data_IF_091391279152
#
_entry.id   IF_091391279152
#
_cell.length_a   1.000
_cell.length_b   1.000
_cell.length_c   1.000
_cell.angle_alpha   90.00
_cell.angle_beta   90.00
_cell.angle_gamma   90.00
#
_symmetry.space_group_name_H-M   'P 1'
#
loop_
_entity.id
_entity.type
_entity.pdbx_description
1 polymer ?
#
# COMPACT_ATOMS: atom_id res chain seq x y z
N UNK A 1 15.74 -4.19 33.59
CA UNK A 1 14.77 -4.81 32.78
C UNK A 1 13.88 -3.24 32.36
N UNK A 2 13.95 -3.12 31.19
CA UNK A 2 13.00 -1.92 30.71
C UNK A 2 11.49 -2.75 30.49
N UNK A 3 10.19 -2.69 31.39
CA UNK A 3 9.18 -3.52 31.57
C UNK A 3 8.74 -3.41 29.74
N UNK A 4 8.59 -4.74 29.55
CA UNK A 4 7.74 -4.54 27.80
C UNK A 4 6.96 -3.52 28.06
N UNK A 5 6.27 -2.70 27.44
CA UNK A 5 5.15 -2.26 27.32
C UNK A 5 4.16 -2.51 26.77
N UNK A 6 2.93 -2.92 27.15
CA UNK A 6 1.63 -3.20 26.35
C UNK A 6 1.65 -2.53 25.09
N UNK A 7 1.68 -2.77 23.95
CA UNK A 7 1.24 -2.39 22.26
C UNK A 7 -0.01 -1.97 22.48
N UNK A 8 -0.67 -0.98 21.99
CA UNK A 8 -1.93 -0.21 21.63
C UNK A 8 -2.27 -1.85 21.00
N UNK A 9 -2.81 -3.06 21.02
CA UNK A 9 -3.87 -3.43 20.18
C UNK A 9 -4.74 -2.24 19.46
N UNK A 10 -5.19 -2.80 18.45
CA UNK A 10 -6.41 -1.36 17.72
C UNK A 10 -5.21 -0.20 16.95
N UNK A 11 -3.97 -0.14 16.68
CA UNK A 11 -3.39 1.34 16.58
C UNK A 11 -4.00 1.56 15.15
N UNK A 12 -4.45 0.73 13.93
CA UNK A 12 -5.16 1.23 12.71
C UNK A 12 -5.53 0.54 11.89
N UNK A 13 -6.70 0.74 11.18
CA UNK A 13 -6.52 -0.63 10.05
C UNK A 13 -6.74 0.41 8.57
N UNK A 14 -6.39 -0.12 7.85
CA UNK A 14 -6.25 0.54 6.24
C UNK A 14 -6.41 -0.98 4.93
N UNK A 15 -7.46 -0.43 4.22
CA UNK A 15 -7.89 -1.22 2.90
C UNK A 15 -7.11 -0.40 2.24
N UNK A 16 -6.80 -0.76 0.94
CA UNK A 16 -6.86 -0.44 -0.48
C UNK A 16 -7.10 -0.91 -1.44
N UNK A 17 -8.34 -1.16 -2.26
CA UNK A 17 -8.84 -1.53 -3.16
C UNK A 17 -8.50 -0.85 -4.11
N UNK A 18 -8.11 -2.15 -5.78
CA UNK A 18 -7.80 -1.86 -7.03
C UNK A 18 -8.80 -2.75 -7.94
N UNK A 19 -9.04 -2.16 -9.12
CA UNK A 19 -9.97 -2.42 -10.26
C UNK A 19 -11.20 -2.63 -9.85
N UNK A 20 -11.87 -1.37 -9.44
CA UNK A 20 -12.76 -1.02 -8.88
C UNK A 20 -14.47 -1.10 -9.37
N UNK A 21 -15.11 -1.82 -9.01
CA UNK A 21 -16.74 -2.37 -9.26
C UNK A 21 -17.68 -1.33 -8.48
N UNK A 22 -18.99 -1.69 -8.86
CA UNK A 22 -19.85 -1.32 -8.23
C UNK A 22 -20.17 0.49 -8.78
N UNK A 23 -20.14 1.49 -7.74
CA UNK A 23 -20.48 2.56 -7.54
C UNK A 23 -19.24 3.59 -8.74
N UNK A 24 -17.95 2.98 -8.47
CA UNK A 24 -16.84 3.14 -9.38
C UNK A 24 -16.73 2.57 -10.99
N UNK A 25 -17.77 1.93 -11.47
CA UNK A 25 -17.73 1.04 -12.28
C UNK A 25 -17.39 1.81 -13.91
N UNK A 26 -18.00 3.08 -13.72
CA UNK A 26 -17.90 3.65 -14.82
C UNK A 26 -17.03 5.09 -14.61
N UNK A 27 -15.82 5.01 -14.17
CA UNK A 27 -14.70 5.56 -13.78
C UNK A 27 -13.47 5.37 -13.34
N UNK A 28 -13.35 4.17 -14.21
CA UNK A 28 -11.71 3.53 -13.82
C UNK A 28 -10.43 4.11 -14.33
N UNK A 29 -10.79 4.83 -15.51
CA UNK A 29 -10.10 5.62 -16.05
C UNK A 29 -9.57 7.27 -15.51
N UNK A 30 -10.17 7.16 -14.24
CA UNK A 30 -11.06 8.73 -13.72
C UNK A 30 -9.77 9.00 -12.86
N UNK A 31 -9.10 9.67 -12.11
CA UNK A 31 -8.40 9.71 -10.93
C UNK A 31 -9.55 9.68 -9.27
N UNK A 32 -9.69 8.91 -8.63
CA UNK A 32 -10.12 8.76 -7.43
C UNK A 32 -9.38 9.35 -6.15
N UNK A 33 -9.68 10.09 -5.40
CA UNK A 33 -9.37 11.06 -4.77
C UNK A 33 -9.96 10.04 -3.75
N UNK A 34 -9.03 9.54 -2.40
CA UNK A 34 -9.68 9.18 -1.05
C UNK A 34 -9.16 9.73 -0.23
N UNK A 35 -10.30 10.34 0.60
CA UNK A 35 -9.70 11.76 1.82
C UNK A 35 -10.64 11.44 3.23
N UNK A 36 -9.61 11.22 4.18
CA UNK A 36 -10.89 12.06 5.50
C UNK A 36 -10.46 13.22 6.33
N UNK A 37 -11.67 14.00 6.30
CA UNK A 37 -11.59 15.47 6.80
C UNK A 37 -12.72 15.95 7.34
N UNK A 38 -12.30 17.22 8.09
CA UNK A 38 -12.91 18.01 8.36
C UNK A 38 -14.02 18.54 7.27
N UNK A 39 -15.08 19.26 7.99
CA UNK A 39 -15.94 20.23 6.62
C UNK A 39 -15.25 20.85 5.90
N UNK A 40 -14.29 22.06 7.07
CA UNK A 40 -13.14 23.08 6.32
C UNK A 40 -12.17 21.92 5.31
N UNK A 41 -11.92 21.01 5.92
CA UNK A 41 -10.87 20.29 5.08
C UNK A 41 -11.72 20.20 3.62
N UNK A 42 -13.36 19.77 3.13
CA UNK A 42 -13.47 19.34 2.10
C UNK A 42 -13.56 20.59 1.28
N UNK A 43 -14.41 21.82 1.97
CA UNK A 43 -14.08 23.47 1.15
C UNK A 43 -12.69 23.31 0.95
N UNK A 44 -11.43 23.38 1.20
CA UNK A 44 -10.14 23.83 0.65
C UNK A 44 -9.99 22.89 -0.07
N UNK A 45 -10.37 21.32 -0.08
CA UNK A 45 -9.85 20.40 -1.49
C UNK A 45 -10.70 20.79 -3.00
N UNK A 46 -12.14 20.99 -2.47
CA UNK A 46 -12.89 21.77 -3.49
C UNK A 46 -12.18 23.25 -4.04
N UNK A 47 -11.72 23.66 -3.25
CA UNK A 47 -11.51 25.26 -4.15
C UNK A 47 -9.50 25.04 -4.29
N UNK A 48 -9.08 23.95 -3.98
CA UNK A 48 -7.87 23.75 -4.64
C UNK A 48 -8.03 22.81 -5.83
N UNK A 49 -9.10 21.61 -5.96
CA UNK A 49 -9.73 21.05 -7.45
C UNK A 49 -9.85 22.20 -8.46
N UNK A 50 -10.70 23.19 -7.57
CA UNK A 50 -11.65 23.68 -8.82
C UNK A 50 -10.24 24.98 -9.54
N UNK A 51 -9.52 25.56 -8.60
CA UNK A 51 -8.56 26.40 -9.53
C UNK A 51 -7.53 25.46 -10.14
N UNK A 52 -7.06 24.30 -9.97
CA UNK A 52 -6.74 23.35 -10.98
C UNK A 52 -7.02 23.24 -11.88
N UNK A 53 -8.16 23.43 -12.56
CA UNK A 53 -9.13 22.93 -13.61
C UNK A 53 -9.38 21.21 -13.68
N UNK A 54 -9.27 20.43 -12.05
CA UNK A 54 -10.10 19.25 -12.11
C UNK A 54 -11.57 19.05 -11.84
N UNK A 55 -12.36 18.66 -13.24
CA UNK A 55 -13.67 18.69 -13.04
C UNK A 55 -13.82 17.65 -11.96
N UNK A 56 -14.91 17.75 -11.05
CA UNK A 56 -15.46 16.89 -10.24
C UNK A 56 -17.02 15.93 -11.40
N UNK A 57 -16.91 14.60 -11.18
CA UNK A 57 -17.62 13.57 -11.98
C UNK A 57 -18.63 12.94 -11.19
N UNK A 58 -17.68 12.43 -10.09
CA UNK A 58 -18.92 11.49 -9.24
C UNK A 58 -18.07 11.73 -7.76
N UNK A 59 -19.19 11.69 -6.85
CA UNK A 59 -18.68 11.74 -5.36
C UNK A 59 -19.57 10.28 -4.72
N UNK A 60 -18.99 9.84 -3.52
CA UNK A 60 -19.14 8.73 -2.92
C UNK A 60 -18.95 9.15 -1.62
N UNK A 61 -19.96 9.18 -0.40
CA UNK A 61 -19.49 9.63 1.16
C UNK A 61 -19.74 8.18 1.63
N UNK A 62 -19.52 7.60 2.34
CA UNK A 62 -19.91 6.30 2.99
C UNK A 62 -20.70 6.67 4.15
N UNK A 63 -22.30 6.29 4.33
CA UNK A 63 -23.35 6.55 5.40
C UNK A 63 -22.57 5.59 6.87
N UNK A 64 -21.72 6.41 7.74
CA UNK A 64 -21.63 5.61 8.74
C UNK A 64 -22.58 4.46 10.16
N UNK A 65 -21.95 3.93 10.19
CA UNK A 65 -23.22 2.94 11.28
C UNK A 65 -21.92 3.48 12.96
N UNK A 66 -23.22 4.42 13.29
CA UNK A 66 -22.26 5.24 14.53
C UNK A 66 -23.25 4.55 16.03
N UNK A 67 -23.38 2.95 16.10
CA UNK A 67 -23.73 2.59 16.92
C UNK A 67 -22.91 2.50 18.04
N UNK A 68 -23.08 3.21 19.76
CA UNK A 68 -22.53 3.56 20.41
C UNK A 68 -21.85 2.29 21.23
N UNK A 69 -19.94 2.57 21.51
CA UNK A 69 -19.44 1.29 21.62
C UNK A 69 -18.31 1.02 20.36
N UNK A 70 -18.61 1.41 19.77
CA UNK A 70 -17.10 1.43 18.62
C UNK A 70 -16.00 1.90 18.86
N UNK A 71 -14.89 1.59 18.95
CA UNK A 71 -13.70 1.61 19.01
C UNK A 71 -13.31 2.16 17.85
N UNK A 72 -13.32 3.16 17.59
CA UNK A 72 -12.52 4.29 16.44
C UNK A 72 -12.56 5.71 16.81
N UNK A 73 -11.19 6.42 16.19
CA UNK A 73 -11.29 7.74 16.42
C UNK A 73 -11.96 8.15 14.86
N UNK A 74 -12.65 8.48 14.61
CA UNK A 74 -13.69 8.94 13.11
C UNK A 74 -13.30 9.99 12.93
N UNK A 75 -12.96 10.08 11.62
CA UNK A 75 -12.84 12.10 10.86
C UNK A 75 -14.44 12.33 10.71
N UNK A 76 -14.75 13.81 10.86
CA UNK A 76 -16.21 13.62 10.36
C UNK A 76 -17.02 13.25 8.77
N UNK A 77 -15.67 13.45 7.90
CA UNK A 77 -16.65 12.82 6.22
C UNK A 77 -15.03 12.15 6.03
N UNK A 78 -15.39 11.10 5.43
CA UNK A 78 -14.70 10.02 4.54
C UNK A 78 -14.97 10.55 2.91
N UNK A 79 -14.31 10.79 2.24
CA UNK A 79 -15.10 11.31 0.40
C UNK A 79 -13.75 10.71 -0.34
N UNK A 80 -15.04 10.18 -1.26
CA UNK A 80 -13.99 9.22 -2.50
C UNK A 80 -14.55 9.79 -3.66
N UNK A 81 -13.99 10.35 -4.49
CA UNK A 81 -14.33 11.44 -5.24
C UNK A 81 -13.73 11.54 -6.87
N UNK A 82 -14.42 11.09 -7.72
CA UNK A 82 -13.80 11.07 -9.20
C UNK A 82 -13.92 12.32 -9.95
N UNK A 83 -12.72 12.72 -10.71
CA UNK A 83 -12.34 13.58 -10.90
C UNK A 83 -12.14 13.24 -12.38
N UNK A 84 -11.97 14.52 -13.64
CA UNK A 84 -11.73 14.52 -14.86
C UNK A 84 -10.45 15.03 -14.88
N UNK A 85 -9.55 14.35 -15.98
CA UNK A 85 -8.43 15.35 -15.57
C UNK A 85 -8.43 16.83 -16.28
N UNK A 86 -7.64 17.96 -15.79
CA UNK A 86 -7.80 19.02 -17.04
C UNK A 86 -7.72 19.12 -18.32
N UNK A 87 -8.12 19.52 -19.03
CA UNK A 87 -8.24 19.60 -20.57
C UNK A 87 -6.91 19.66 -20.90
N UNK A 88 -6.29 20.46 -20.65
CA UNK A 88 -4.31 20.16 -21.30
C UNK A 88 -3.62 19.08 -21.19
N UNK A 89 -4.49 17.98 -19.99
CA UNK A 89 -3.70 16.83 -19.31
C UNK A 89 -4.64 15.78 -20.20
N UNK A 90 -5.61 15.66 -21.22
CA UNK A 90 -6.27 15.07 -21.60
C UNK A 90 -5.15 13.60 -23.37
N UNK A 91 -4.83 14.15 -24.05
CA UNK A 91 -4.03 13.74 -24.92
C UNK A 91 -2.29 13.56 -24.06
N UNK A 92 -2.04 13.96 -22.15
CA UNK A 92 -0.82 13.79 -22.19
C UNK A 92 -0.44 12.66 -21.58
N UNK A 93 0.94 12.10 -22.07
CA UNK A 93 1.06 10.46 -21.59
C UNK A 93 0.84 10.31 -20.07
N UNK A 94 0.60 8.99 -19.98
CA UNK A 94 0.13 8.59 -18.72
C UNK A 94 1.44 8.94 -17.33
N UNK A 95 2.43 8.82 -17.89
CA UNK A 95 3.88 9.44 -16.87
C UNK A 95 3.29 11.36 -16.73
N UNK A 96 3.01 11.81 -17.78
CA UNK A 96 2.85 13.11 -17.22
C UNK A 96 1.58 13.52 -16.46
N UNK A 97 0.48 12.40 -16.85
CA UNK A 97 -0.61 12.09 -15.97
C UNK A 97 -0.21 11.83 -14.38
N UNK A 98 0.26 10.93 -14.40
CA UNK A 98 1.20 10.35 -13.28
C UNK A 98 2.14 11.52 -12.05
N UNK A 99 2.49 12.18 -13.05
CA UNK A 99 3.08 13.55 -12.54
C UNK A 99 2.26 14.19 -11.65
N UNK A 100 1.72 14.70 -12.11
CA UNK A 100 0.49 15.80 -12.03
C UNK A 100 -0.52 15.07 -10.38
N UNK A 101 -1.05 13.67 -10.65
CA UNK A 101 -1.53 13.72 -9.49
C UNK A 101 -0.89 13.34 -8.20
N UNK A 102 0.51 12.71 -8.40
CA UNK A 102 1.58 13.00 -7.44
C UNK A 102 1.59 14.43 -6.91
N UNK A 103 2.02 15.55 -7.59
CA UNK A 103 1.85 16.65 -7.37
C UNK A 103 0.48 17.12 -6.56
N UNK A 104 -0.71 16.99 -6.97
CA UNK A 104 -1.43 17.28 -6.82
C UNK A 104 -2.20 16.60 -5.09
N UNK A 105 -1.66 15.58 -5.18
CA UNK A 105 -2.01 14.76 -3.88
C UNK A 105 -0.57 15.29 -2.77
N UNK A 106 0.31 15.47 -3.01
CA UNK A 106 1.42 16.04 -2.15
C UNK A 106 0.94 17.80 -1.66
N UNK A 107 0.54 18.53 -2.94
CA UNK A 107 -0.24 19.64 -2.19
C UNK A 107 -0.98 19.72 -1.73
N UNK A 108 -2.13 18.71 -1.85
CA UNK A 108 -3.65 18.47 -0.96
C UNK A 108 -2.98 18.16 0.41
N UNK A 109 -1.96 17.02 0.73
CA UNK A 109 -1.88 16.58 2.08
C UNK A 109 -0.94 17.82 2.59
N UNK A 110 0.04 18.69 2.23
CA UNK A 110 0.70 19.52 2.75
C UNK A 110 -0.61 20.62 3.21
N UNK A 111 -1.39 21.40 2.46
CA UNK A 111 -2.38 22.18 2.72
C UNK A 111 -3.20 21.46 4.02
N UNK A 112 -3.80 19.94 3.95
CA UNK A 112 -4.75 19.67 4.86
C UNK A 112 -3.62 19.35 6.22
N UNK A 113 -2.59 19.20 5.93
CA UNK A 113 -1.45 19.16 7.36
C UNK A 113 -1.36 19.94 7.95
N UNK A 114 -1.12 21.02 7.42
CA UNK A 114 -0.80 22.62 7.76
C UNK A 114 -2.10 23.20 8.74
N UNK A 115 -3.30 22.75 8.51
CA UNK A 115 -4.48 23.29 9.18
C UNK A 115 -5.18 22.48 9.72
N UNK A 116 -4.87 21.48 9.76
CA UNK A 116 -5.36 20.10 10.97
C UNK A 116 -6.81 20.10 10.37
N UNK A 117 -6.71 19.85 9.02
CA UNK A 117 -8.49 19.96 8.60
C UNK A 117 -8.31 18.44 7.47
N UNK A 118 -7.62 17.63 7.86
CA UNK A 118 -7.77 15.79 6.96
C UNK A 118 -6.30 15.32 6.50
N UNK A 119 -7.14 14.52 5.85
CA UNK A 119 -5.88 13.24 5.34
C UNK A 119 -5.89 13.05 3.69
N UNK A 120 -5.36 13.27 3.03
CA UNK A 120 -5.03 12.86 1.68
C UNK A 120 -4.37 11.26 1.57
N UNK A 121 -5.56 10.54 1.22
CA UNK A 121 -4.61 8.70 1.43
C UNK A 121 -3.87 8.22 -0.23
N UNK A 122 -4.85 8.45 -0.95
CA UNK A 122 -4.48 8.25 -2.13
C UNK A 122 -5.42 9.42 -3.49
N UNK A 123 -4.63 9.69 -4.39
CA UNK A 123 -5.12 10.28 -5.51
C UNK A 123 -4.75 9.30 -6.98
N UNK A 124 -5.48 8.76 -7.67
CA UNK A 124 -5.16 8.10 -8.87
C UNK A 124 -6.42 7.02 -9.07
N UNK A 125 -6.08 6.89 -10.45
CA UNK A 125 -6.98 6.32 -11.62
C UNK A 125 -7.32 4.61 -10.74
N UNK A 126 -8.44 4.52 -10.30
CA UNK A 126 -9.56 3.56 -10.00
C UNK A 126 -8.47 2.64 -8.68
N UNK A 127 -8.00 3.32 -7.56
CA UNK A 127 -7.26 3.11 -6.53
C UNK A 127 -8.41 3.66 -5.15
N UNK A 128 -9.14 3.28 -4.43
CA UNK A 128 -9.86 3.45 -3.03
C UNK A 128 -8.76 3.37 -2.23
N UNK A 129 -8.63 4.14 -1.17
CA UNK A 129 -7.33 3.81 0.14
C UNK A 129 -8.76 4.04 1.43
N UNK A 130 -8.75 3.39 2.43
CA UNK A 130 -9.50 3.73 3.61
C UNK A 130 -8.42 3.29 4.27
N UNK A 131 -8.57 4.05 5.39
CA UNK A 131 -7.43 4.10 6.35
C UNK A 131 -8.39 5.01 7.82
N UNK A 132 -8.24 4.06 9.00
CA UNK A 132 -8.90 4.63 10.75
C UNK A 132 -8.11 4.35 11.91
N UNK A 133 -8.04 4.84 12.41
CA UNK A 133 -7.27 4.05 13.73
C UNK A 133 -8.71 3.94 14.60
N UNK A 134 -8.64 2.59 15.26
CA UNK A 134 -9.36 1.29 16.44
C UNK A 134 -9.22 0.08 15.91
N UNK A 135 -10.09 -0.21 16.59
CA UNK A 135 -10.12 -1.87 16.34
C UNK A 135 -10.57 -1.71 15.07
N UNK A 136 -10.24 -3.01 13.98
CA UNK A 136 -10.27 -3.96 12.88
C UNK A 136 -11.90 -4.42 12.32
N UNK A 137 -12.73 -4.73 13.68
CA UNK A 137 -14.11 -5.15 13.54
C UNK A 137 -15.17 -4.20 13.65
N UNK A 138 -14.81 -3.25 14.53
CA UNK A 138 -15.08 -2.16 15.23
C UNK A 138 -15.25 -1.04 13.62
N UNK A 139 -14.52 -0.73 12.63
CA UNK A 139 -14.04 -0.20 11.79
C UNK A 139 -14.96 -0.90 10.32
N UNK A 140 -14.86 -2.00 10.11
CA UNK A 140 -15.75 -3.00 9.68
C UNK A 140 -16.98 -2.46 9.96
N UNK A 141 -17.58 -2.00 11.25
CA UNK A 141 -19.08 -2.08 11.27
C UNK A 141 -19.11 -0.64 10.84
N UNK A 142 -18.43 0.15 11.29
CA UNK A 142 -18.37 1.47 11.09
C UNK A 142 -18.67 1.83 9.49
N UNK A 143 -18.15 0.76 8.82
CA UNK A 143 -18.13 1.20 7.15
C UNK A 143 -19.07 0.06 6.51
N UNK A 144 -19.59 -0.31 7.14
CA UNK A 144 -20.75 -1.60 6.34
C UNK A 144 -20.06 -2.12 5.76
N UNK A 145 -18.53 -2.86 5.88
CA UNK A 145 -17.28 -3.72 4.85
C UNK A 145 -18.15 -5.19 4.87
N UNK A 146 -18.73 -5.52 5.33
CA UNK A 146 -19.59 -6.99 5.16
C UNK A 146 -20.74 -6.89 4.60
N UNK A 147 -20.97 -5.47 3.83
CA UNK A 147 -22.35 -5.89 3.48
C UNK A 147 -22.30 -5.67 2.03
N UNK A 148 -22.42 -7.23 1.46
CA UNK A 148 -22.39 -7.33 0.01
C UNK A 148 -24.01 -6.47 -1.23
N UNK A 149 -24.04 -5.25 -0.68
CA UNK A 149 -25.18 -4.45 -1.22
C UNK A 149 -24.33 -3.72 -2.78
N UNK A 150 -23.10 -4.34 -3.22
CA UNK A 150 -22.38 -4.33 -4.45
C UNK A 150 -21.92 -3.01 -4.53
N UNK A 151 -21.95 -1.83 -3.28
CA UNK A 151 -21.46 -0.44 -3.57
C UNK A 151 -19.73 -0.37 -3.94
N UNK A 152 -19.04 -1.15 -3.06
CA UNK A 152 -17.60 -1.23 -2.47
C UNK A 152 -17.13 -2.63 -3.11
N UNK A 153 -16.87 -2.61 -4.01
CA UNK A 153 -16.40 -4.12 -4.84
C UNK A 153 -15.23 -3.98 -5.44
N UNK A 154 -14.14 -4.81 -5.46
CA UNK A 154 -12.70 -4.69 -6.46
C UNK A 154 -12.53 -6.57 -7.03
N UNK A 155 -11.15 -6.47 -7.73
CA UNK A 155 -11.06 -7.34 -7.83
C UNK A 155 -9.69 -7.98 -6.85
N UNK A 156 -8.84 -6.49 -6.81
CA UNK A 156 -7.47 -6.23 -5.37
C UNK A 156 -7.95 -5.76 -4.12
N UNK A 157 -7.82 -6.57 -3.31
CA UNK A 157 -7.70 -6.08 -1.68
C UNK A 157 -6.70 -6.32 -1.21
N UNK A 158 -6.01 -5.25 -0.65
CA UNK A 158 -5.07 -5.51 0.37
C UNK A 158 -5.36 -4.73 1.72
N UNK A 159 -5.59 -5.65 2.50
CA UNK A 159 -5.77 -4.77 3.89
C UNK A 159 -4.98 -5.50 4.86
N UNK A 160 -4.54 -4.70 5.94
CA UNK A 160 -3.85 -4.59 7.05
C UNK A 160 -4.11 -4.12 8.61
N UNK A 161 -4.39 -4.89 9.06
CA UNK A 161 -4.37 -4.12 10.87
C UNK A 161 -3.02 -3.90 11.78
N UNK A 162 -2.48 -3.12 11.68
CA UNK A 162 -1.27 -2.66 12.14
C UNK A 162 -1.26 -2.42 14.62
N UNK A 163 -0.51 -3.22 14.92
CA UNK A 163 -0.26 -2.89 16.41
C UNK A 163 0.72 -1.93 16.46
N UNK A 164 0.83 -1.12 17.01
CA UNK A 164 1.88 0.49 17.20
C UNK A 164 2.64 0.08 18.56
N UNK A 165 3.30 -0.17 18.63
CA UNK A 165 4.65 -0.19 19.94
C UNK A 165 4.83 1.06 20.22
N UNK A 166 4.36 2.35 19.62
CA UNK A 166 4.62 3.45 20.28
C UNK A 166 4.00 4.21 20.47
N UNK A 167 4.17 5.28 21.74
CA UNK A 167 3.02 6.53 22.46
C UNK A 167 2.06 7.02 20.94
N UNK A 168 2.59 7.72 20.39
CA UNK A 168 1.53 8.63 19.40
C UNK A 168 1.19 7.57 17.88
N UNK A 169 -0.17 7.58 17.95
CA UNK A 169 -0.65 6.87 16.98
C UNK A 169 -0.77 7.90 16.06
N UNK A 170 -0.15 7.52 14.99
CA UNK A 170 -0.38 8.03 13.65
C UNK A 170 -1.00 7.59 12.33
N UNK A 171 -2.19 8.48 12.07
CA UNK A 171 -3.16 7.88 10.87
C UNK A 171 -2.49 7.63 9.95
N UNK A 172 -1.73 8.25 9.42
CA UNK A 172 -1.10 8.13 8.11
C UNK A 172 0.22 7.00 7.87
N UNK A 173 0.35 6.73 9.29
CA UNK A 173 1.05 5.32 9.68
C UNK A 173 0.65 3.77 9.49
N UNK A 174 -0.78 3.94 9.16
CA UNK A 174 -1.84 2.70 8.81
C UNK A 174 -1.26 2.26 7.50
N UNK A 175 -1.31 1.12 7.76
CA UNK A 175 -0.58 0.25 5.96
C UNK A 175 -2.00 -0.50 5.68
N UNK A 176 -2.12 -0.71 4.22
CA UNK A 176 -0.91 -0.40 3.37
C UNK A 176 -0.85 1.38 3.22
N UNK A 177 0.43 1.46 2.26
CA UNK A 177 1.26 2.49 2.02
C UNK A 177 0.40 2.98 0.58
N UNK A 178 0.40 3.75 0.04
CA UNK A 178 0.32 4.17 -1.54
C UNK A 178 1.03 4.97 -1.85
N UNK A 179 1.72 5.30 -3.08
CA UNK A 179 2.43 6.31 -3.96
C UNK A 179 2.29 5.49 -5.20
N UNK A 180 1.72 6.54 -6.35
CA UNK A 180 1.85 6.26 -7.94
C UNK A 180 1.61 4.78 -8.30
N UNK A 181 0.25 4.44 -7.81
CA UNK A 181 -0.54 3.33 -8.05
C UNK A 181 0.52 2.26 -7.37
N UNK A 182 1.34 1.92 -6.90
CA UNK A 182 2.19 1.20 -5.97
C UNK A 182 1.34 1.12 -4.62
N UNK A 183 0.79 0.01 -4.21
CA UNK A 183 0.67 -0.50 -2.67
C UNK A 183 1.32 -1.53 -2.07
N UNK A 184 1.49 -1.22 -1.07
CA UNK A 184 2.72 -1.78 0.36
C UNK A 184 2.49 -2.34 1.17
N UNK A 185 2.35 -3.25 2.12
CA UNK A 185 2.12 -3.68 3.77
C UNK A 185 3.22 -4.72 3.79
N UNK A 186 3.87 -4.15 5.02
CA UNK A 186 4.69 -5.14 5.56
C UNK A 186 4.83 -5.84 6.64
N UNK A 187 4.72 -6.91 7.29
CA UNK A 187 4.44 -7.33 8.74
C UNK A 187 6.31 -7.45 9.21
N UNK A 188 6.46 -6.88 10.13
CA UNK A 188 7.58 -7.45 10.71
C UNK A 188 8.67 -5.37 10.83
N UNK A 189 9.71 -5.38 11.00
CA UNK A 189 10.24 -4.40 11.62
C UNK A 189 12.13 -4.10 10.85
N UNK A 190 12.20 -3.37 10.25
CA UNK A 190 13.16 -2.64 9.47
C UNK A 190 14.14 -1.94 10.89
N UNK A 191 15.59 -2.65 11.00
CA UNK A 191 16.14 -1.92 11.69
C UNK A 191 17.27 -1.02 10.83
N UNK A 192 17.23 -0.94 9.26
CA UNK A 192 17.93 -0.06 8.71
C UNK A 192 17.23 0.98 8.30
N UNK A 193 16.34 1.07 9.02
CA UNK A 193 14.98 2.47 8.49
C UNK A 193 16.04 3.72 8.12
N UNK A 194 16.74 4.40 9.58
CA UNK A 194 17.54 5.92 9.11
C UNK A 194 18.40 5.40 8.11
N UNK A 195 18.68 4.30 8.03
CA UNK A 195 19.86 4.27 6.73
C UNK A 195 19.16 4.81 5.09
N UNK A 196 18.11 4.02 5.30
CA UNK A 196 17.40 4.07 3.88
C UNK A 196 16.35 4.93 3.40
N UNK A 197 15.82 5.35 4.98
CA UNK A 197 15.26 6.77 4.67
C UNK A 197 15.96 8.04 4.56
N UNK A 198 17.11 8.39 4.88
CA UNK A 198 18.01 9.44 4.94
C UNK A 198 19.26 9.06 3.02
N UNK A 199 18.83 8.06 2.82
CA UNK A 199 18.76 7.85 1.02
C UNK A 199 17.62 8.09 0.20
N UNK A 200 16.69 7.53 0.78
CA UNK A 200 15.52 7.43 -0.14
C UNK A 200 14.97 9.32 -0.06
N UNK A 201 14.93 9.74 1.05
CA UNK A 201 14.77 11.30 0.92
C UNK A 201 15.27 12.55 -0.23
N UNK A 202 16.29 11.99 -0.97
CA UNK A 202 16.93 12.80 -2.06
C UNK A 202 16.22 11.61 -3.43
N UNK A 203 15.84 11.01 -3.57
CA UNK A 203 15.57 9.89 -4.94
C UNK A 203 14.19 10.25 -4.91
N UNK A 204 13.32 10.71 -4.77
CA UNK A 204 12.14 11.27 -5.31
C UNK A 204 11.25 11.84 -4.07
N UNK A 205 10.81 12.93 -5.24
CA UNK A 205 9.97 14.09 -4.13
C UNK A 205 8.61 13.55 -3.48
N UNK A 206 7.86 12.66 -3.91
CA UNK A 206 7.01 11.58 -3.24
C UNK A 206 7.36 10.53 -2.07
N UNK A 207 8.72 10.77 -2.09
CA UNK A 207 9.23 10.28 -0.49
C UNK A 207 9.40 10.69 0.30
N UNK A 208 8.04 11.08 1.17
CA UNK A 208 7.54 11.93 2.22
C UNK A 208 7.11 11.05 3.79
N UNK A 209 7.07 11.94 4.68
CA UNK A 209 6.35 11.12 5.54
C UNK A 209 6.87 9.79 6.00
N UNK A 210 7.77 9.52 6.56
CA UNK A 210 8.47 8.45 6.78
C UNK A 210 8.11 8.17 8.63
N UNK A 211 6.77 7.97 8.66
CA UNK A 211 5.75 7.82 9.36
C UNK A 211 6.29 5.95 10.29
N UNK A 212 6.80 5.12 9.08
CA UNK A 212 6.54 3.73 9.31
C UNK A 212 8.07 3.36 8.77
N UNK A 213 8.57 2.62 9.05
CA UNK A 213 9.42 2.15 8.45
C UNK A 213 9.17 0.79 7.19
N UNK A 214 8.05 0.27 7.33
CA UNK A 214 7.31 -0.28 6.19
C UNK A 214 6.98 0.71 5.12
N UNK A 215 7.45 1.96 5.06
CA UNK A 215 7.41 2.79 3.85
C UNK A 215 8.68 3.03 2.89
N UNK A 216 9.83 2.74 3.32
CA UNK A 216 10.88 2.41 3.23
C UNK A 216 11.03 1.23 2.20
N UNK A 217 10.18 0.09 2.49
CA UNK A 217 9.94 -1.06 1.52
C UNK A 217 8.63 -0.35 0.45
N UNK A 218 8.40 0.28 0.29
CA UNK A 218 7.23 1.19 -0.43
C UNK A 218 8.37 1.41 -1.62
N UNK A 219 9.23 2.82 -1.13
CA UNK A 219 9.84 3.63 -1.93
C UNK A 219 10.71 2.56 -2.39
N UNK A 220 11.58 1.81 -2.07
CA UNK A 220 12.35 0.88 -2.66
C UNK A 220 11.81 0.32 -3.72
N UNK A 221 10.52 0.22 -3.84
CA UNK A 221 9.69 -0.89 -4.35
C UNK A 221 9.61 0.30 -5.84
N UNK A 222 8.88 1.24 -5.22
CA UNK A 222 8.88 2.47 -6.75
C UNK A 222 9.94 2.96 -7.48
N UNK A 223 10.87 3.10 -6.45
CA UNK A 223 12.13 2.64 -7.01
C UNK A 223 12.92 2.10 -8.01
N UNK A 224 12.85 1.46 -7.77
CA UNK A 224 13.53 0.15 -8.58
C UNK A 224 12.50 0.06 -10.19
N UNK A 225 11.07 -0.61 -9.59
CA UNK A 225 10.04 -0.69 -10.83
C UNK A 225 9.69 0.78 -11.72
N UNK A 226 9.42 1.38 -10.50
CA UNK A 226 8.95 3.25 -11.36
C UNK A 226 10.05 3.95 -11.83
N UNK A 227 11.16 4.09 -11.33
CA UNK A 227 12.31 5.17 -11.25
C UNK A 227 13.45 4.50 -12.43
N UNK A 228 13.47 3.10 -12.11
CA UNK A 228 14.76 2.82 -12.62
C UNK A 228 13.99 1.48 -14.10
N UNK A 229 12.96 1.70 -14.11
CA UNK A 229 11.96 0.56 -14.94
C UNK A 229 12.78 -0.57 -14.46
N UNK A 230 12.95 -1.72 -13.62
CA UNK A 230 13.66 -2.53 -13.43
C UNK A 230 12.77 -4.01 -13.51
N UNK A 231 13.08 -5.05 -14.02
CA UNK A 231 12.28 -6.07 -13.57
C UNK A 231 12.64 -6.40 -12.05
N UNK A 232 10.73 -6.92 -11.79
CA UNK A 232 10.77 -7.04 -10.11
C UNK A 232 11.19 -8.09 -9.61
N UNK A 233 12.60 -9.04 -10.50
CA UNK A 233 13.14 -10.19 -10.18
C UNK A 233 14.11 -9.80 -9.31
N UNK A 234 14.73 -8.23 -9.40
CA UNK A 234 15.73 -7.37 -8.76
C UNK A 234 15.30 -6.76 -7.68
N UNK A 235 14.02 -6.50 -7.09
CA UNK A 235 13.64 -5.73 -6.04
C UNK A 235 14.35 -6.72 -5.65
N UNK A 236 14.22 -7.97 -5.13
CA UNK A 236 14.57 -9.02 -3.77
C UNK A 236 16.26 -8.76 -4.16
N UNK A 237 17.25 -8.34 -4.84
CA UNK A 237 18.44 -7.95 -4.89
C UNK A 237 18.71 -7.03 -4.20
N UNK A 238 17.71 -6.25 -4.42
CA UNK A 238 18.38 -4.91 -3.89
C UNK A 238 17.78 -4.63 -2.41
N UNK A 239 16.78 -5.34 -1.81
CA UNK A 239 16.66 -5.36 -0.47
C UNK A 239 17.24 -6.35 0.47
N UNK A 240 17.53 -7.58 -0.19
CA UNK A 240 18.70 -8.90 0.59
C UNK A 240 19.45 -9.29 -0.43
N UNK A 241 20.25 -8.37 -0.74
CA UNK A 241 21.32 -8.73 -1.65
C UNK A 241 21.70 -10.21 -1.52
N UNK A 242 22.13 -11.42 -2.37
CA UNK A 242 23.27 -12.44 -2.11
C UNK A 242 24.23 -12.62 -1.33
N UNK A 243 24.84 -12.99 -0.82
CA UNK A 243 26.06 -12.93 -0.21
C UNK A 243 27.39 -12.97 -1.53
N UNK A 244 28.43 -12.51 -1.08
CA UNK A 244 29.42 -12.12 -1.95
C UNK A 244 29.92 -13.67 -2.92
N UNK A 245 30.11 -14.85 -1.93
CA UNK A 245 30.33 -16.03 -2.49
C UNK A 245 29.50 -17.02 -2.57
N UNK A 246 28.18 -16.29 -3.01
CA UNK A 246 27.08 -16.76 -3.55
C UNK A 246 26.77 -16.12 -5.35
N UNK A 247 27.27 -14.77 -5.53
CA UNK A 247 27.24 -13.93 -6.06
C UNK A 247 28.36 -14.00 -7.00
N UNK A 248 29.37 -14.67 -6.38
CA UNK A 248 30.40 -15.17 -7.34
C UNK A 248 30.76 -16.63 -8.37
N UNK A 249 29.61 -17.18 -8.14
CA UNK A 249 28.76 -18.15 -8.75
C UNK A 249 27.99 -18.27 -10.18
N UNK A 250 27.22 -16.62 -9.63
CA UNK A 250 26.57 -16.87 -10.88
C UNK A 250 26.77 -16.34 -12.03
N UNK A 251 26.10 -16.60 -13.21
CA UNK A 251 26.44 -16.33 -14.35
C UNK A 251 26.32 -14.52 -14.55
N UNK A 252 25.60 -14.03 -14.08
CA UNK A 252 25.09 -12.51 -13.77
C UNK A 252 25.70 -11.45 -12.77
N UNK A 253 26.61 -12.74 -12.21
CA UNK A 253 27.35 -11.55 -11.00
C UNK A 253 27.96 -10.20 -11.29
N UNK A 254 28.53 -9.68 -12.40
CA UNK A 254 28.36 -8.25 -12.95
C UNK A 254 27.35 -7.54 -12.16
N UNK A 255 26.43 -7.92 -12.56
CA UNK A 255 24.97 -7.15 -12.40
C UNK A 255 24.80 -7.14 -11.28
N UNK A 256 24.46 -8.37 -9.96
CA UNK A 256 24.36 -8.21 -9.03
C UNK A 256 25.47 -7.49 -8.35
N UNK A 257 26.49 -7.25 -8.63
CA UNK A 257 27.79 -6.38 -7.57
C UNK A 257 27.37 -5.03 -8.12
N UNK A 258 27.42 -4.46 -8.77
CA UNK A 258 26.82 -3.46 -8.88
C UNK A 258 25.70 -2.91 -8.68
N UNK A 259 24.20 -3.67 -8.84
CA UNK A 259 23.16 -3.50 -7.74
C UNK A 259 23.36 -3.35 -6.70
N UNK A 260 24.55 -4.05 -5.55
CA UNK A 260 24.63 -4.15 -4.73
C UNK A 260 25.53 -2.77 -3.97
N UNK A 261 26.32 -2.56 -4.95
CA UNK A 261 27.41 -1.22 -4.91
C UNK A 261 26.82 0.29 -4.82
N UNK A 262 25.77 0.36 -5.79
CA UNK A 262 25.13 0.94 -6.13
C UNK A 262 24.00 1.80 -4.95
N UNK A 263 23.36 0.24 -4.63
CA UNK A 263 22.06 0.39 -3.91
C UNK A 263 22.35 0.14 -2.66
N UNK A 264 23.51 -0.02 -2.49
CA UNK A 264 23.66 -0.55 -0.72
C UNK A 264 22.85 -0.07 0.43
N UNK A 265 22.16 1.21 0.33
CA UNK A 265 21.71 2.63 0.78
C UNK A 265 19.75 1.90 0.97
N UNK A 266 19.58 1.01 0.09
CA UNK A 266 18.14 0.02 -0.19
C UNK A 266 18.13 -1.08 1.03
N UNK A 267 19.01 -1.61 0.95
CA UNK A 267 19.39 -2.95 2.05
C UNK A 267 18.09 -2.55 3.26
N UNK A 268 17.80 -4.52 3.57
CA UNK A 268 16.73 -3.98 4.42
C UNK A 268 17.08 -4.95 5.32
N UNK A 269 17.14 -4.96 6.67
CA UNK A 269 17.65 -5.99 7.92
C UNK A 269 16.43 -6.29 8.85
N UNK A 270 16.58 -6.86 9.95
CA UNK A 270 15.08 -7.32 10.41
C UNK A 270 14.20 -8.29 10.16
N UNK A 271 13.31 -8.95 11.11
CA UNK A 271 12.63 -9.68 10.23
C UNK A 271 11.02 -8.92 9.66
N UNK A 272 10.84 -9.50 8.55
CA UNK A 272 9.70 -8.52 7.92
C UNK A 272 9.56 -9.57 6.84
N UNK A 273 7.70 -9.44 6.24
CA UNK A 273 7.37 -9.76 4.61
C UNK A 273 6.65 -9.17 4.62
N UNK A 274 6.54 -9.16 3.18
CA UNK A 274 5.78 -7.61 2.48
C UNK A 274 5.20 -8.27 1.32
N UNK A 275 3.73 -7.40 1.08
CA UNK A 275 3.12 -7.93 0.66
C UNK A 275 1.98 -6.37 -0.42
N UNK A 276 2.84 -6.78 -1.71
CA UNK A 276 2.46 -5.42 -2.65
C UNK A 276 1.64 -5.75 -3.68
N UNK A 277 0.85 -4.60 -3.86
CA UNK A 277 -0.08 -4.58 -5.44
C UNK A 277 0.40 -3.94 -5.95
N UNK A 278 0.73 -4.02 -7.52
CA UNK A 278 1.69 -3.54 -8.51
C UNK A 278 0.16 -2.00 -9.53
N UNK A 279 0.65 -1.16 -10.10
CA UNK A 279 -0.14 -0.55 -10.43
C UNK A 279 -0.80 -1.09 -12.14
N UNK A 280 -0.21 -2.80 -11.83
CA UNK A 280 -0.69 -3.17 -13.44
C UNK A 280 -1.70 -4.39 -12.97
N UNK A 281 -2.43 -4.32 -11.83
CA UNK A 281 -2.81 -5.37 -10.69
C UNK A 281 -2.33 -6.47 -10.18
N UNK A 282 -0.64 -6.80 -10.39
CA UNK A 282 0.18 -7.91 -10.24
C UNK A 282 0.15 -7.62 -8.39
N UNK A 283 -0.47 -8.65 -7.77
CA UNK A 283 0.41 -8.82 -6.50
C UNK A 283 1.66 -9.45 -6.20
N UNK A 284 2.55 -9.36 -5.46
CA UNK A 284 3.56 -9.48 -5.27
C UNK A 284 4.22 -9.94 -3.48
N UNK A 285 4.47 -11.19 -2.67
CA UNK A 285 5.47 -11.14 -1.38
C UNK A 285 6.94 -11.54 -1.68
N UNK A 286 7.64 -11.34 -0.42
CA UNK A 286 8.89 -12.08 -0.56
C UNK A 286 9.34 -11.45 1.21
N UNK A 287 10.11 -12.15 1.68
CA UNK A 287 9.99 -11.79 3.12
C UNK A 287 11.72 -11.36 3.14
N UNK A 288 12.09 -11.52 4.57
CA UNK A 288 13.84 -11.22 4.99
C UNK A 288 14.44 -12.25 4.33
N UNK A 289 15.80 -11.96 4.27
CA UNK A 289 16.85 -12.51 3.80
C UNK A 289 17.22 -14.02 5.08
N UNK A 290 16.21 -14.24 6.41
CA UNK A 290 16.15 -14.98 6.92
C UNK A 290 14.94 -16.06 7.18
N UNK A 291 13.64 -15.25 6.82
CA UNK A 291 12.17 -15.50 6.68
C UNK A 291 11.99 -15.42 8.54
N UNK A 292 11.87 -14.52 8.85
CA UNK A 292 11.54 -14.41 10.34
C UNK A 292 10.18 -14.20 10.34
N UNK A 293 9.42 -13.91 9.45
CA UNK A 293 7.91 -13.58 9.62
C UNK A 293 7.15 -14.64 8.49
N UNK A 294 6.23 -15.00 8.64
CA UNK A 294 5.22 -16.29 8.34
C UNK A 294 4.77 -15.48 7.17
N UNK A 295 4.41 -16.31 6.16
CA UNK A 295 3.39 -16.28 5.09
C UNK A 295 3.49 -16.70 4.46
N UNK A 296 2.16 -16.88 3.35
CA UNK A 296 1.15 -18.19 3.16
C UNK A 296 0.59 -17.67 1.82
N UNK A 297 0.67 -18.00 0.64
CA UNK A 297 -0.15 -18.05 -0.47
C UNK A 297 -0.76 -19.38 -0.74
N UNK A 298 -2.15 -19.00 -0.92
CA UNK A 298 -3.13 -20.35 -1.02
C UNK A 298 -4.35 -19.80 -2.20
N UNK A 299 -5.09 -20.62 -3.02
CA UNK A 299 -5.90 -20.21 -3.88
C UNK A 299 -6.71 -21.31 -4.22
N UNK A 300 -7.60 -21.07 -5.01
CA UNK A 300 -8.36 -22.26 -6.04
C UNK A 300 -8.37 -21.42 -7.35
N UNK A 301 -10.02 -22.17 -8.32
CA UNK A 301 -9.73 -20.92 -9.68
C UNK A 301 -10.27 -19.57 -9.78
N UNK A 302 -10.71 -19.41 -8.81
CA UNK A 302 -11.22 -18.00 -8.61
C UNK A 302 -10.58 -16.82 -7.89
N UNK A 303 -10.12 -17.45 -6.74
CA UNK A 303 -9.12 -16.40 -5.86
C UNK A 303 -7.73 -16.90 -5.53
N UNK A 304 -7.10 -16.01 -5.47
CA UNK A 304 -5.52 -16.20 -5.02
C UNK A 304 -5.34 -15.17 -3.85
N UNK A 305 -5.22 -15.82 -2.76
CA UNK A 305 -4.61 -14.46 -1.48
C UNK A 305 -3.30 -14.81 -0.84
N UNK A 306 -2.51 -13.84 -0.57
CA UNK A 306 -1.76 -13.66 0.59
C UNK A 306 -2.35 -13.60 1.94
N UNK A 307 -1.85 -13.90 2.94
CA UNK A 307 -1.98 -14.16 4.23
C UNK A 307 -0.32 -14.01 5.27
N UNK A 308 -0.43 -13.51 6.13
CA UNK A 308 1.46 -13.56 7.25
C UNK A 308 0.41 -15.06 7.93
N UNK A 309 -0.80 -15.43 8.15
CA UNK A 309 -0.73 -16.81 8.64
C UNK A 309 -2.15 -17.93 7.81
N UNK A 310 -2.00 -18.95 8.08
CA UNK A 310 -2.99 -19.42 7.39
C UNK A 310 -4.27 -19.34 8.20
N UNK A 311 -4.58 -18.69 8.80
CA UNK A 311 -6.02 -19.22 9.49
C UNK A 311 -6.88 -17.82 8.28
N UNK A 312 -6.36 -17.08 8.05
CA UNK A 312 -6.60 -15.49 6.72
C UNK A 312 -7.13 -16.56 5.71
N UNK A 313 -5.95 -17.18 5.20
CA UNK A 313 -6.88 -18.38 4.14
C UNK A 313 -8.04 -19.33 4.37
N UNK A 314 -8.12 -19.80 5.48
CA UNK A 314 -8.98 -20.70 5.99
C UNK A 314 -10.13 -20.10 5.55
N UNK A 315 -10.19 -18.72 6.38
CA UNK A 315 -11.27 -17.90 6.35
C UNK A 315 -12.10 -17.74 5.38
N UNK A 316 -11.21 -17.27 4.10
CA UNK A 316 -11.70 -16.48 3.14
C UNK A 316 -11.80 -17.91 1.70
N UNK A 317 -11.35 -18.61 2.00
CA UNK A 317 -10.98 -20.12 1.08
C UNK A 317 -11.04 -21.01 1.50
N UNK A 318 -12.28 -21.53 2.53
CA UNK A 318 -12.06 -22.72 3.54
C UNK A 318 -12.17 -23.91 3.01
N UNK A 319 -12.26 -24.12 1.70
CA UNK A 319 -12.49 -25.53 0.56
C UNK A 319 -11.74 -25.97 0.18
N UNK A 320 -10.20 -24.56 -0.27
CA UNK A 320 -9.46 -25.10 -1.06
C UNK A 320 -8.75 -26.45 -0.36
N UNK A 321 -8.14 -26.39 -1.73
CA UNK A 321 -6.79 -27.87 -1.62
C UNK A 321 -5.48 -27.24 -0.83
N UNK A 322 -5.51 -27.16 0.26
CA UNK A 322 -4.73 -26.91 1.05
C UNK A 322 -3.16 -27.11 1.07
N UNK A 323 -3.08 -28.81 0.53
CA UNK A 323 -1.69 -29.27 0.40
C UNK A 323 -1.13 -28.82 -1.02
N UNK A 324 -1.85 -27.29 -1.76
CA UNK A 324 -0.97 -26.82 -3.06
C UNK A 324 -0.71 -25.32 -2.24
N UNK A 325 -1.19 -25.28 -0.79
CA UNK A 325 -0.28 -23.96 -0.64
C UNK A 325 1.01 -23.75 -0.45
N UNK A 326 1.45 -22.27 -0.93
CA UNK A 326 2.67 -21.72 -1.04
C UNK A 326 3.51 -21.37 0.27
N UNK A 327 4.52 -21.93 0.54
CA UNK A 327 4.78 -21.24 1.60
C UNK A 327 6.48 -20.47 0.83
N UNK A 328 6.62 -19.75 0.43
CA UNK A 328 7.45 -18.60 0.38
C UNK A 328 9.01 -18.93 0.78
N UNK A 329 10.08 -19.75 0.49
CA UNK A 329 11.46 -19.10 1.26
C UNK A 329 11.83 -17.73 1.19
N UNK A 330 13.17 -17.48 1.99
CA UNK A 330 13.66 -15.92 2.55
C UNK A 330 14.10 -15.90 1.19
N UNK A 331 14.42 -16.67 -0.33
CA UNK A 331 15.55 -16.52 -1.36
C UNK A 331 14.06 -16.19 -2.40
N UNK A 332 12.36 -16.12 -2.02
CA UNK A 332 11.86 -16.17 -2.98
C UNK A 332 11.39 -15.11 -3.06
N UNK A 333 10.62 -14.76 -4.45
CA UNK A 333 9.84 -13.34 -5.12
C UNK A 333 8.39 -14.40 -5.67
N UNK A 334 7.69 -14.20 -4.81
CA UNK A 334 5.83 -15.02 -5.56
C UNK A 334 5.35 -14.04 -6.33
N UNK A 335 4.82 -13.70 -7.53
CA UNK A 335 3.75 -12.69 -8.30
C UNK A 335 2.80 -13.13 -8.40
N UNK A 336 1.74 -12.75 -8.06
CA UNK A 336 0.49 -13.65 -8.42
C UNK A 336 0.34 -12.45 -9.64
N UNK A 337 -0.31 -13.23 -11.13
CA UNK A 337 -0.93 -12.02 -11.98
C UNK A 337 -2.61 -12.26 -12.17
N UNK A 338 -2.80 -10.80 -13.26
CA UNK A 338 -4.06 -10.80 -13.31
C UNK A 338 -4.91 -12.27 -13.63
N UNK A 339 -4.60 -13.09 -14.54
CA UNK A 339 -5.08 -14.51 -14.55
C UNK A 339 -5.44 -15.23 -12.92
N UNK A 340 -4.54 -14.70 -12.02
CA UNK A 340 -4.09 -15.85 -10.79
C UNK A 340 -3.43 -16.90 -11.25
N UNK A 341 -2.68 -16.31 -12.33
CA UNK A 341 -0.96 -17.38 -12.02
C UNK A 341 0.15 -17.21 -11.08
N UNK A 342 0.23 -17.71 -10.53
CA UNK A 342 0.92 -18.29 -9.23
C UNK A 342 2.73 -17.83 -9.80
N UNK A 343 3.43 -17.42 -9.83
CA UNK A 343 5.18 -17.00 -10.73
C UNK A 343 5.87 -17.15 -9.32
N UNK A 344 7.00 -17.96 -9.37
CA UNK A 344 7.81 -18.33 -8.37
C UNK A 344 9.53 -17.70 -8.50
N UNK A 345 10.22 -16.92 -8.44
CA UNK A 345 10.86 -16.68 -8.72
C UNK A 345 12.54 -16.68 -7.58
N UNK A 346 13.19 -17.20 -7.74
CA UNK A 346 14.41 -17.65 -6.98
C UNK A 346 15.26 -16.67 -7.04
N UNK A 347 15.88 -16.32 -5.78
CA UNK A 347 16.74 -15.02 -6.00
C UNK A 347 18.20 -16.36 -6.69
#
# INVERSE_FOLDING_TARGET
MIPQQEGHDNSGFAMVMKDLYGIFSDYKDKPLLSLACTQRGAEMVEEYMDSHNFVQLAEWIPVPNKQPGLDIQAMPYYIFRNYDYPEYYRDKSEEEKGELLLDTRLALRKMLEESGDGFVYSFWPDVLTLKEIGDPADIATYFHLWNENGCLLAKNIVAQCRQNTNYDIVRYAAHPFFLQGYTLCANGENTFFTKNKEFQKSLHRGYIGFESDSQNFLYTLHYVLHELKWPIEYYKHVITPLPFEEIDKRPDKEVLTAIRQSLANLEINGPNTIIANLPDGRMMTCCDSKKLRPVVVGGDENMVAISSEVCGINEILPNRDMSKDIYPNEREVVVITNDLEVQRWKQ
#
